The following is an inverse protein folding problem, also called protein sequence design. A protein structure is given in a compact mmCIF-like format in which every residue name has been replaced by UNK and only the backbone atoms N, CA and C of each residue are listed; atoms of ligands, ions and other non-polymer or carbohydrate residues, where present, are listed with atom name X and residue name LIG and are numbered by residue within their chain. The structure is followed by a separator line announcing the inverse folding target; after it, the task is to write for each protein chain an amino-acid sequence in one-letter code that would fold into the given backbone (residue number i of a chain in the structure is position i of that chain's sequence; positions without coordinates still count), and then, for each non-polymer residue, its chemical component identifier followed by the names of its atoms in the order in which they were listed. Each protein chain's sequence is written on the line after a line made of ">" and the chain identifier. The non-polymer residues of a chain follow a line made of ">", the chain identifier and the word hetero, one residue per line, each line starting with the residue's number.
data_IF_836084708265
#
_entry.id   IF_836084708265
#
_cell.length_a   1.000
_cell.length_b   1.000
_cell.length_c   1.000
_cell.angle_alpha   90.00
_cell.angle_beta   90.00
_cell.angle_gamma   90.00
#
_symmetry.space_group_name_H-M   'P 1'
#
loop_
_entity.id
_entity.type
_entity.pdbx_description
1 polymer ?
#
# COMPACT_ATOMS: atom_id res chain seq x y z
N UNK A 1 4.26 -16.91 9.98
CA UNK A 1 3.19 -16.18 8.97
C UNK A 1 2.82 -14.67 9.19
N UNK A 2 3.09 -13.74 9.84
CA UNK A 2 2.49 -11.95 9.79
C UNK A 2 0.61 -12.02 9.56
N UNK A 3 1.05 -12.23 10.53
CA UNK A 3 -1.05 -11.73 9.74
C UNK A 3 -1.60 -10.92 9.34
N UNK A 4 -1.51 -10.84 7.87
CA UNK A 4 -1.61 -9.47 6.72
C UNK A 4 -3.46 -8.94 7.17
N UNK A 5 -4.10 -10.27 7.96
CA UNK A 5 -5.54 -9.76 8.65
C UNK A 5 -5.77 -8.95 9.33
N UNK A 6 -4.49 -7.97 9.74
CA UNK A 6 -4.69 -6.54 10.26
C UNK A 6 -4.89 -5.27 9.64
N UNK A 7 -4.66 -5.32 9.06
CA UNK A 7 -4.59 -4.30 7.77
C UNK A 7 -5.60 -3.91 7.26
N UNK A 8 -6.35 -2.13 7.19
CA UNK A 8 -7.25 -2.30 6.40
C UNK A 8 -6.36 -1.75 4.67
N UNK A 9 -5.61 -1.67 4.74
CA UNK A 9 -5.17 -0.96 3.20
C UNK A 9 -3.58 -1.45 3.43
N UNK A 10 -3.68 -1.83 1.88
CA UNK A 10 -2.02 -1.83 0.87
C UNK A 10 -1.57 -1.21 -0.23
N UNK A 11 -0.60 -0.62 0.06
CA UNK A 11 0.09 0.02 -1.69
C UNK A 11 0.59 -0.83 -2.16
N UNK A 12 0.95 -0.93 -3.01
CA UNK A 12 1.68 -1.93 -4.09
C UNK A 12 2.31 -1.17 -4.75
N UNK A 13 3.51 -0.91 -5.06
CA UNK A 13 4.63 -0.19 -5.94
C UNK A 13 5.26 -1.20 -6.83
N UNK A 14 4.84 -1.06 -8.06
CA UNK A 14 5.39 -1.58 -8.72
C UNK A 14 6.30 -0.72 -10.02
N UNK A 15 6.85 -1.51 -10.65
CA UNK A 15 7.97 -1.03 -12.10
C UNK A 15 8.32 0.73 -11.52
N UNK A 16 8.96 0.44 -10.32
CA UNK A 16 9.43 1.87 -9.64
C UNK A 16 10.82 1.72 -9.36
N UNK A 17 11.93 2.43 -9.87
CA UNK A 17 13.35 2.17 -9.45
C UNK A 17 13.97 1.88 -8.15
N UNK A 18 14.88 1.46 -7.89
CA UNK A 18 15.60 1.68 -6.59
C UNK A 18 15.34 2.88 -5.38
N UNK A 19 15.91 3.74 -6.53
CA UNK A 19 16.08 4.58 -5.72
C UNK A 19 14.37 5.92 -5.68
N UNK A 20 13.58 5.41 -6.25
CA UNK A 20 11.99 5.48 -6.52
C UNK A 20 11.20 4.69 -4.93
N UNK A 21 11.87 3.61 -4.93
CA UNK A 21 11.64 2.73 -3.70
C UNK A 21 11.87 3.03 -2.36
N UNK A 22 13.27 3.45 -2.32
CA UNK A 22 14.02 4.13 -1.05
C UNK A 22 13.62 4.93 -1.05
N UNK A 23 13.03 6.45 -1.49
CA UNK A 23 12.71 7.41 -1.51
C UNK A 23 10.68 7.12 -0.90
N UNK A 24 10.48 6.38 -1.18
CA UNK A 24 8.65 5.59 -0.58
C UNK A 24 9.08 5.67 0.37
N UNK A 25 9.92 4.32 0.67
CA UNK A 25 10.27 3.48 2.07
C UNK A 25 10.53 4.78 2.90
N UNK A 26 11.14 6.01 2.88
CA UNK A 26 11.72 6.82 3.92
C UNK A 26 10.24 7.89 3.98
N UNK A 27 9.68 7.84 2.87
CA UNK A 27 8.02 8.62 3.57
C UNK A 27 6.90 7.40 4.20
N UNK A 28 7.36 6.10 3.82
CA UNK A 28 6.28 5.53 4.73
C UNK A 28 6.53 5.02 6.44
N UNK A 29 8.26 5.34 6.38
CA UNK A 29 8.17 5.45 7.78
C UNK A 29 7.46 6.33 8.53
N UNK A 30 7.21 7.36 8.40
CA UNK A 30 6.34 8.49 8.36
C UNK A 30 5.08 7.96 8.82
N UNK A 31 4.36 7.15 8.20
CA UNK A 31 3.39 6.41 8.25
C UNK A 31 3.41 4.95 9.29
N UNK A 32 3.95 4.66 9.79
CA UNK A 32 4.50 3.00 10.44
C UNK A 32 3.93 2.06 9.35
N UNK A 33 3.91 2.10 8.15
CA UNK A 33 3.52 1.19 6.99
C UNK A 33 4.34 -0.33 7.41
N UNK A 34 3.66 -1.14 7.35
CA UNK A 34 4.76 -2.90 7.43
C UNK A 34 4.85 -2.90 5.74
N UNK A 35 6.16 -3.31 5.59
CA UNK A 35 6.89 -3.18 4.21
C UNK A 35 6.78 -4.86 4.21
N UNK A 36 6.65 -5.33 2.64
CA UNK A 36 6.83 -5.88 2.37
C UNK A 36 7.31 -6.31 0.93
N UNK A 37 8.82 -6.81 0.73
CA UNK A 37 9.41 -6.76 -0.53
C UNK A 37 8.68 -8.09 -1.29
N UNK A 38 8.92 -7.64 -2.63
CA UNK A 38 8.15 -8.65 -3.41
C UNK A 38 8.86 -8.69 -4.67
N UNK A 39 9.15 -10.07 -5.60
CA UNK A 39 9.83 -9.88 -6.46
C UNK A 39 9.21 -8.36 -7.73
N UNK A 40 8.56 -8.36 -7.72
CA UNK A 40 7.90 -7.06 -8.66
C UNK A 40 8.22 -5.50 -8.28
N UNK A 41 8.62 -5.17 -6.92
CA UNK A 41 8.31 -4.36 -6.04
C UNK A 41 8.41 -4.52 -4.41
N UNK A 42 7.45 -3.48 -4.14
CA UNK A 42 7.01 -3.33 -2.08
C UNK A 42 5.38 -3.20 -2.31
N UNK A 43 5.10 -4.37 -1.48
CA UNK A 43 3.78 -3.82 -0.23
C UNK A 43 3.63 -3.11 0.97
N UNK A 44 3.35 -2.26 0.79
CA UNK A 44 3.19 -1.12 2.46
C UNK A 44 1.56 -1.60 2.96
N UNK A 45 2.03 -1.63 4.04
CA UNK A 45 0.82 -2.13 4.58
C UNK A 45 0.29 -1.26 5.70
N UNK A 46 -1.15 -0.51 5.70
CA UNK A 46 -1.25 0.84 6.69
C UNK A 46 -2.63 -0.09 7.42
N UNK A 47 -2.15 0.49 8.78
CA UNK A 47 -3.24 0.43 9.67
C UNK A 47 -4.49 1.18 9.77
N UNK A 48 -4.46 2.07 8.58
CA UNK A 48 -5.40 3.00 8.50
C UNK A 48 -5.59 3.37 6.98
N UNK A 49 -6.72 3.40 6.51
CA UNK A 49 -6.95 3.58 5.36
C UNK A 49 -7.16 4.95 4.95
N UNK A 50 -7.03 6.02 5.69
CA UNK A 50 -7.17 7.55 5.05
C UNK A 50 -5.44 7.36 5.58
N UNK A 51 -4.51 7.23 6.37
CA UNK A 51 -3.24 7.17 6.14
C UNK A 51 -2.65 6.48 4.57
N UNK A 52 -3.14 5.58 4.29
CA UNK A 52 -2.81 5.17 2.37
C UNK A 52 -3.26 6.01 1.63
N UNK A 53 -4.45 6.64 1.64
CA UNK A 53 -5.23 7.93 0.87
C UNK A 53 -4.16 9.21 0.98
N UNK A 54 -3.79 9.36 1.87
CA UNK A 54 -2.49 10.22 2.21
C UNK A 54 -1.23 9.86 1.81
N UNK A 55 -0.56 9.16 2.07
CA UNK A 55 0.21 8.47 1.07
C UNK A 55 0.52 8.27 -0.29
N UNK A 56 -0.41 7.87 -0.94
CA UNK A 56 -0.51 8.04 -1.78
C UNK A 56 -0.74 9.57 -2.79
N UNK A 57 -1.29 9.98 -1.97
CA UNK A 57 -1.55 11.87 -2.44
C UNK A 57 -0.04 12.64 -2.51
N UNK A 58 0.81 11.87 -1.52
CA UNK A 58 2.27 12.60 -1.42
C UNK A 58 2.86 11.78 -2.58
N UNK A 59 2.86 10.41 -2.97
CA UNK A 59 3.53 9.89 -4.01
C UNK A 59 2.96 10.52 -4.99
N UNK A 60 1.90 10.79 -5.49
CA UNK A 60 1.35 11.77 -6.70
C UNK A 60 1.76 12.66 -6.92
N UNK A 61 2.25 13.78 -5.85
CA UNK A 61 3.39 15.14 -5.63
C UNK A 61 4.37 14.50 -6.52
N UNK A 62 5.47 13.48 -6.72
CA UNK A 62 6.61 13.46 -6.31
C UNK A 62 6.89 12.33 -8.33
N UNK A 63 6.08 11.39 -8.24
CA UNK A 63 6.29 10.32 -8.84
C UNK A 63 4.88 10.28 -9.94
N UNK A 64 5.24 10.30 -11.12
CA UNK A 64 4.26 9.70 -12.24
C UNK A 64 3.97 8.42 -12.13
N UNK A 65 2.76 8.02 -12.26
CA UNK A 65 2.20 6.43 -12.12
C UNK A 65 0.95 6.39 -12.87
N UNK A 66 0.33 5.25 -12.66
CA UNK A 66 -1.01 4.47 -13.10
C UNK A 66 -1.21 4.22 -11.57
N UNK A 67 -2.69 4.46 -11.23
CA UNK A 67 -3.44 3.87 -9.79
C UNK A 67 -4.28 3.32 -10.19
N UNK A 68 -3.93 2.10 -9.60
CA UNK A 68 -5.71 1.31 -9.97
C UNK A 68 -5.90 1.17 -8.62
N UNK A 69 -7.72 1.16 -8.15
CA UNK A 69 -7.69 0.96 -6.40
C UNK A 69 -8.86 -0.44 -6.86
N UNK A 70 -8.77 -1.47 -5.79
CA UNK A 70 -10.01 -2.74 -6.09
C UNK A 70 -10.00 -2.47 -4.54
N UNK A 71 -10.85 -3.85 -4.22
CA UNK A 71 -10.88 -4.18 -2.90
C UNK A 71 -10.53 -6.33 -2.70
N UNK A 72 -9.89 -6.58 -1.58
CA UNK A 72 -9.69 -7.67 -1.63
C UNK A 72 -10.75 -8.29 -0.42
N UNK A 73 -11.64 -9.33 -0.48
CA UNK A 73 -12.31 -10.23 0.81
C UNK A 73 -11.34 -10.63 1.56
N UNK A 74 -11.86 -10.29 2.82
CA UNK A 74 -10.89 -11.04 4.40
C UNK A 74 -11.82 -11.53 4.77
N UNK A 75 -13.15 -11.91 4.06
CA UNK A 75 -14.08 -12.95 5.36
C UNK A 75 -14.81 -12.05 6.21
N UNK A 76 -15.36 -12.71 6.84
CA UNK A 76 -15.97 -12.58 8.01
C UNK A 76 -15.81 -11.91 9.03
N UNK A 77 -16.06 -11.14 9.59
CA UNK A 77 -15.41 -10.84 11.25
C UNK A 77 -16.85 -10.12 12.27
N UNK A 78 -17.02 -10.82 13.17
CA UNK A 78 -18.28 -10.18 14.11
C UNK A 78 -19.47 -9.67 13.57
N UNK A 79 -20.27 -10.71 12.30
CA UNK A 79 -21.28 -9.88 11.67
C UNK A 79 -20.76 -9.08 10.18
N UNK A 80 -19.49 -8.56 10.30
CA UNK A 80 -19.50 -7.73 8.84
C UNK A 80 -18.02 -8.47 8.02
N UNK A 81 -18.52 -8.13 7.36
CA UNK A 81 -17.54 -8.09 5.97
C UNK A 81 -16.19 -7.32 6.00
N UNK A 82 -15.29 -7.90 6.40
CA UNK A 82 -14.12 -6.98 5.49
C UNK A 82 -13.34 -7.45 4.59
N UNK A 83 -12.75 -5.92 4.42
CA UNK A 83 -12.06 -5.62 2.89
C UNK A 83 -10.42 -5.41 3.31
N UNK A 84 -9.94 -5.59 2.48
CA UNK A 84 -8.41 -4.93 2.09
C UNK A 84 -8.56 -3.86 1.33
N UNK A 85 -8.61 -2.89 1.30
CA UNK A 85 -8.75 -1.68 -0.10
C UNK A 85 -7.04 -2.42 -0.09
N UNK A 86 -6.45 -2.16 -1.72
CA UNK A 86 -5.90 -2.25 -2.83
C UNK A 86 -5.02 -1.17 -3.61
N UNK A 87 -4.23 -0.21 -3.38
CA UNK A 87 -3.71 0.45 -4.00
C UNK A 87 -2.72 0.01 -5.11
N UNK A 88 -2.69 0.07 -6.54
CA UNK A 88 -1.80 -0.97 -6.96
C UNK A 88 -1.33 0.65 -8.11
N UNK A 89 0.38 0.97 -7.79
CA UNK A 89 0.81 2.03 -8.27
C UNK A 89 1.40 1.40 -9.42
N UNK A 90 1.55 1.81 -10.18
CA UNK A 90 2.58 1.52 -11.68
C UNK A 90 2.99 2.72 -11.95
N UNK A 91 4.57 2.21 -12.36
CA UNK A 91 5.28 3.63 -12.67
C UNK A 91 4.88 3.80 -14.27
N UNK A 92 4.83 4.61 -15.25
CA UNK A 92 4.53 5.02 -16.20
C UNK A 92 6.05 5.49 -16.63
#
# INVERSE_FOLDING_TARGET
>A
MKEFWMHPAKIQLRGFSEGEILRALKKAEEFKAEIVKTENGIDLFFEDVENARLFVSKLQKEFRFEKKMSTENLGFKRGRMRFLFVYSLRKI
#
